data_IF_291994554186
#
_entry.id   IF_291994554186
#
_cell.length_a   1.000
_cell.length_b   1.000
_cell.length_c   1.000
_cell.angle_alpha   90.00
_cell.angle_beta   90.00
_cell.angle_gamma   90.00
#
_symmetry.space_group_name_H-M   'P 1'
#
loop_
_entity.id
_entity.type
_entity.pdbx_description
1 polymer ?
#
# COMPACT_ATOMS: atom_id res chain seq x y z
N UNK A 1 21.63 -13.01 17.71
CA UNK A 1 21.91 -12.48 17.13
C UNK A 1 21.16 -12.12 15.65
N UNK A 2 22.15 -10.60 15.71
CA UNK A 2 21.05 -9.92 14.36
C UNK A 2 21.65 -10.39 13.18
N UNK A 3 20.61 -10.88 12.32
CA UNK A 3 20.52 -11.27 11.19
C UNK A 3 21.16 -9.56 10.10
N UNK A 4 20.56 -8.75 9.93
CA UNK A 4 21.40 -7.49 9.18
C UNK A 4 22.32 -6.93 10.52
N UNK A 5 22.97 -6.03 9.96
CA UNK A 5 23.41 -4.63 10.18
C UNK A 5 22.64 -3.71 10.00
N UNK A 6 22.45 -2.39 11.10
CA UNK A 6 21.74 -1.01 11.20
C UNK A 6 21.85 -0.38 9.48
N UNK A 7 23.06 -0.47 9.07
CA UNK A 7 23.50 0.11 7.44
C UNK A 7 22.88 -0.63 6.65
N UNK A 8 22.60 -2.02 6.52
CA UNK A 8 22.10 -2.59 5.60
C UNK A 8 20.03 -2.43 5.61
N UNK A 9 19.49 -2.06 6.28
CA UNK A 9 18.48 -1.86 7.10
C UNK A 9 18.55 -0.71 6.92
N UNK A 10 18.98 0.65 6.71
CA UNK A 10 19.05 1.42 6.47
C UNK A 10 18.78 1.57 4.44
N UNK A 11 19.63 0.74 3.95
CA UNK A 11 20.28 0.56 2.71
C UNK A 11 18.69 0.13 1.95
N UNK A 12 18.21 -1.17 2.72
CA UNK A 12 16.65 -1.12 2.21
C UNK A 12 15.54 0.08 2.38
N UNK A 13 15.98 1.17 2.95
CA UNK A 13 15.00 1.58 3.33
C UNK A 13 15.02 3.46 2.39
N UNK A 14 16.34 3.38 1.42
CA UNK A 14 16.47 4.15 0.39
C UNK A 14 15.47 4.92 -0.56
N UNK A 15 15.04 6.45 -0.12
CA UNK A 15 14.50 6.70 -1.08
C UNK A 15 15.40 6.24 -2.56
N UNK A 16 13.62 6.00 -3.81
CA UNK A 16 14.60 5.62 -4.71
C UNK A 16 15.30 6.73 -5.72
N UNK A 17 15.52 7.98 -5.89
CA UNK A 17 16.22 8.42 -6.12
C UNK A 17 17.95 8.46 -5.86
N UNK A 18 17.54 7.79 -4.44
CA UNK A 18 19.14 7.47 -3.49
C UNK A 18 19.27 6.34 -4.13
N UNK A 19 18.73 5.37 -4.37
CA UNK A 19 18.73 4.17 -5.22
C UNK A 19 19.57 4.14 -6.43
N UNK A 20 19.32 4.66 -7.12
CA UNK A 20 19.93 5.04 -8.38
C UNK A 20 21.15 5.70 -8.66
N UNK A 21 21.02 6.44 -7.49
CA UNK A 21 22.43 7.23 -7.03
C UNK A 21 23.66 6.09 -6.91
N UNK A 22 23.15 5.22 -6.16
CA UNK A 22 24.18 4.40 -5.13
C UNK A 22 24.52 3.16 -6.55
N UNK A 23 23.77 3.17 -7.37
CA UNK A 23 23.11 1.87 -8.22
C UNK A 23 24.35 2.19 -9.50
N UNK A 24 24.28 3.55 -9.74
CA UNK A 24 25.32 3.84 -10.73
C UNK A 24 26.91 4.25 -9.71
N UNK A 25 27.16 4.30 -8.69
CA UNK A 25 28.34 4.73 -7.93
C UNK A 25 29.01 3.25 -8.19
N UNK A 26 28.13 2.14 -7.18
CA UNK A 26 28.45 0.73 -7.30
C UNK A 26 28.65 -0.28 -8.33
N UNK A 27 27.89 0.14 -9.24
CA UNK A 27 27.36 -1.05 -10.43
C UNK A 27 27.03 -0.60 -11.63
N UNK A 28 27.56 0.66 -12.17
CA UNK A 28 27.42 1.47 -13.20
C UNK A 28 25.93 1.28 -13.61
N UNK A 29 25.85 1.50 -15.04
CA UNK A 29 25.03 1.84 -15.87
C UNK A 29 23.66 0.34 -15.77
N UNK A 30 24.68 -0.68 -15.63
CA UNK A 30 23.80 -1.73 -15.41
C UNK A 30 23.21 -2.23 -14.32
N UNK A 31 23.54 -2.08 -13.64
CA UNK A 31 22.78 -1.74 -11.99
C UNK A 31 21.59 -0.80 -11.91
N UNK A 32 21.92 0.50 -12.31
CA UNK A 32 20.94 1.28 -12.31
C UNK A 32 19.63 0.78 -12.95
N UNK A 33 19.67 0.15 -14.80
CA UNK A 33 18.79 -0.51 -15.34
C UNK A 33 17.84 -1.17 -14.80
N UNK A 34 18.96 -2.32 -13.81
CA UNK A 34 18.23 -3.14 -12.87
C UNK A 34 17.46 -2.73 -11.86
N UNK A 35 17.80 -1.68 -10.77
CA UNK A 35 17.25 -0.65 -9.90
C UNK A 35 16.04 -0.30 -10.55
N UNK A 36 15.92 0.57 -11.41
CA UNK A 36 15.05 1.22 -11.80
C UNK A 36 13.84 -0.22 -12.46
N UNK A 37 14.08 -0.94 -12.82
CA UNK A 37 13.04 -1.82 -13.57
C UNK A 37 12.24 -2.49 -12.24
N UNK A 38 13.33 -2.92 -10.82
CA UNK A 38 13.00 -3.46 -9.65
C UNK A 38 11.21 -2.26 -9.56
N UNK A 39 11.85 -0.55 -9.14
CA UNK A 39 11.30 0.29 -8.83
C UNK A 39 9.71 0.20 -10.19
N UNK A 40 9.70 0.46 -11.35
CA UNK A 40 8.54 0.49 -11.87
C UNK A 40 7.82 -1.33 -12.16
N UNK A 41 8.32 -1.58 -12.00
CA UNK A 41 7.28 -2.74 -11.47
C UNK A 41 6.96 -2.89 -9.84
N UNK A 42 7.44 -2.90 -8.89
CA UNK A 42 6.90 -1.81 -7.48
C UNK A 42 5.33 -0.86 -7.48
N UNK A 43 5.78 0.30 -8.54
CA UNK A 43 4.91 1.19 -8.85
C UNK A 43 3.72 0.49 -9.61
N UNK A 44 3.90 -0.28 -10.71
CA UNK A 44 2.84 -1.03 -11.76
C UNK A 44 2.38 -2.13 -10.50
N UNK A 45 2.47 -2.98 -9.93
CA UNK A 45 1.93 -3.69 -8.53
C UNK A 45 1.02 -2.96 -7.54
N UNK A 46 0.98 -2.28 -6.97
CA UNK A 46 0.67 -1.29 -6.27
C UNK A 46 -0.49 -0.60 -6.89
N UNK A 47 -0.61 0.16 -8.24
CA UNK A 47 -0.72 0.62 -9.21
C UNK A 47 -2.21 -0.35 -9.49
N UNK A 48 -1.35 -1.21 -10.05
CA UNK A 48 -2.64 -2.27 -10.13
C UNK A 48 -3.18 -3.36 -9.32
N UNK A 49 -2.87 -3.31 -7.76
CA UNK A 49 -3.40 -3.42 -6.74
C UNK A 49 -4.71 -2.69 -6.68
N UNK A 50 -4.66 -1.08 -6.89
CA UNK A 50 -5.75 -0.21 -6.03
C UNK A 50 -6.76 -0.25 -7.53
N UNK A 51 -6.63 -0.37 -8.90
CA UNK A 51 -7.59 -0.98 -9.88
C UNK A 51 -8.29 -2.16 -9.99
N UNK A 52 -7.36 -2.98 -9.23
CA UNK A 52 -8.40 -4.61 -8.78
C UNK A 52 -9.57 -4.79 -7.65
N UNK A 53 -8.68 -3.77 -6.82
CA UNK A 53 -9.51 -3.50 -5.75
C UNK A 53 -10.60 -2.71 -5.59
N UNK A 54 -11.09 -1.55 -6.81
CA UNK A 54 -11.97 -1.21 -7.35
C UNK A 54 -13.07 -1.93 -8.10
N UNK A 55 -12.66 -2.81 -8.71
CA UNK A 55 -13.06 -3.62 -9.37
C UNK A 55 -13.91 -4.95 -8.54
N UNK A 56 -13.41 -5.07 -7.73
CA UNK A 56 -13.58 -6.17 -6.53
C UNK A 56 -14.52 -5.76 -5.68
N UNK A 57 -14.57 -4.05 -5.25
CA UNK A 57 -15.70 -3.75 -4.74
C UNK A 57 -16.96 -3.57 -5.48
N UNK A 58 -16.76 -3.07 -6.84
CA UNK A 58 -18.12 -3.32 -7.75
C UNK A 58 -18.52 -4.64 -7.85
N UNK A 59 -17.87 -5.68 -8.12
CA UNK A 59 -18.19 -7.36 -8.50
C UNK A 59 -18.66 -7.21 -6.50
N UNK A 60 -18.49 -6.68 -5.53
CA UNK A 60 -19.65 -7.25 -4.28
C UNK A 60 -20.89 -6.42 -4.39
N UNK A 61 -20.70 -5.57 -4.67
CA UNK A 61 -21.83 -4.43 -5.42
C UNK A 61 -23.04 -5.24 -6.19
N UNK A 62 -22.31 -6.13 -7.13
CA UNK A 62 -23.27 -6.86 -8.02
C UNK A 62 -23.48 -7.73 -7.30
N UNK A 63 -22.92 -8.54 -6.55
CA UNK A 63 -22.96 -9.99 -5.77
C UNK A 63 -24.26 -9.88 -4.92
N UNK A 64 -24.05 -8.70 -4.11
CA UNK A 64 -25.02 -8.46 -2.99
C UNK A 64 -26.28 -7.54 -3.26
N UNK A 65 -26.08 -6.83 -4.09
CA UNK A 65 -27.01 -5.39 -4.14
C UNK A 65 -27.79 -5.44 -5.69
N UNK A 66 -27.01 -6.29 -6.76
CA UNK A 66 -27.79 -6.44 -8.02
C UNK A 66 -26.84 -5.42 -9.15
N UNK A 67 -27.48 -5.06 -10.34
CA UNK A 67 -26.59 -3.94 -11.05
C UNK A 67 -27.35 -2.48 -10.44
N UNK A 68 -28.57 -2.84 -9.67
CA UNK A 68 -28.16 -1.37 -9.02
C UNK A 68 -28.09 -0.61 -8.00
N UNK A 69 -27.38 -1.71 -7.15
CA UNK A 69 -26.40 -1.67 -6.37
C UNK A 69 -24.94 -1.02 -7.08
N UNK A 70 -24.68 -1.56 -8.19
CA UNK A 70 -23.14 -1.26 -9.01
C UNK A 70 -23.44 -0.43 -9.62
N UNK A 71 -24.66 0.62 -10.02
CA UNK A 71 -24.80 1.81 -10.42
C UNK A 71 -24.95 2.38 -9.65
N UNK A 72 -24.82 2.96 -8.66
CA UNK A 72 -24.47 3.97 -7.40
C UNK A 72 -23.10 3.99 -7.54
N UNK A 73 -22.20 3.01 -7.72
CA UNK A 73 -20.52 3.09 -7.91
C UNK A 73 -19.78 4.02 -9.33
N UNK A 74 -21.76 4.44 -10.18
CA UNK A 74 -21.52 5.07 -11.43
C UNK A 74 -22.43 6.43 -11.37
N UNK A 75 -21.58 7.74 -11.59
CA UNK A 75 -19.98 7.86 -12.03
C UNK A 75 -19.40 8.09 -10.79
N UNK A 76 -18.29 7.40 -11.04
CA UNK A 76 -17.13 7.10 -9.83
C UNK A 76 -16.75 8.66 -9.63
N UNK A 77 -16.96 9.43 -10.71
CA UNK A 77 -16.02 10.85 -10.50
C UNK A 77 -16.84 11.84 -9.89
N UNK A 78 -18.33 11.32 -9.83
CA UNK A 78 -19.18 12.20 -8.83
C UNK A 78 -19.06 12.03 -7.06
N UNK A 79 -18.02 10.90 -6.93
CA UNK A 79 -17.97 10.50 -5.73
C UNK A 79 -16.57 11.13 -4.97
N UNK A 80 -16.14 12.35 -5.77
CA UNK A 80 -14.70 13.10 -5.14
C UNK A 80 -15.17 14.30 -5.80
N UNK A 81 -14.79 15.73 -5.41
CA UNK A 81 -14.73 17.08 -5.93
C UNK A 81 -14.40 16.85 -7.16
N UNK A 82 -14.98 17.76 -8.14
CA UNK A 82 -14.12 18.73 -9.71
C UNK A 82 -12.69 19.20 -9.33
N UNK A 83 -12.37 19.78 -8.09
CA UNK A 83 -11.44 20.69 -7.62
C UNK A 83 -10.42 19.88 -7.18
N UNK A 84 -9.14 20.05 -6.81
CA UNK A 84 -7.59 19.04 -6.27
C UNK A 84 -7.90 18.18 -6.67
N UNK A 85 -8.42 17.89 -7.59
CA UNK A 85 -7.65 16.30 -8.26
C UNK A 85 -6.49 16.70 -8.95
N UNK A 86 -5.65 15.37 -8.69
CA UNK A 86 -5.01 15.34 -9.27
C UNK A 86 -5.15 14.86 -11.28
N UNK A 87 -4.95 16.04 -12.00
CA UNK A 87 -5.12 15.59 -13.17
C UNK A 87 -3.96 15.27 -13.76
N UNK A 88 -3.86 14.22 -14.41
CA UNK A 88 -3.04 13.62 -15.76
C UNK A 88 -3.13 14.70 -16.74
N UNK A 89 -2.27 15.02 -17.72
CA UNK A 89 -2.71 15.79 -18.93
C UNK A 89 -1.66 15.15 -19.71
N UNK A 90 -1.54 15.54 -20.82
CA UNK A 90 -0.79 15.65 -22.15
C UNK A 90 -0.02 14.58 -22.14
N UNK A 91 1.84 14.99 -21.53
CA UNK A 91 2.74 14.15 -21.48
C UNK A 91 3.05 13.13 -20.23
N UNK A 92 2.49 14.02 -18.84
CA UNK A 92 2.47 13.10 -17.95
C UNK A 92 1.78 11.97 -18.14
N UNK A 93 0.53 12.06 -18.31
CA UNK A 93 -0.69 10.77 -18.94
C UNK A 93 -0.46 9.92 -19.65
N UNK A 94 0.37 10.32 -20.61
CA UNK A 94 1.28 9.49 -21.51
C UNK A 94 2.59 8.69 -20.85
N UNK A 95 3.24 9.64 -20.45
CA UNK A 95 4.38 8.37 -19.17
C UNK A 95 3.76 7.66 -18.84
N UNK A 96 3.09 7.82 -17.44
CA UNK A 96 2.37 7.28 -16.38
C UNK A 96 1.56 5.96 -17.18
N UNK A 97 0.81 5.80 -18.49
CA UNK A 97 0.34 5.14 -19.05
C UNK A 97 1.17 3.88 -19.58
N UNK A 98 2.44 4.19 -20.25
CA UNK A 98 3.45 3.91 -20.66
C UNK A 98 3.93 2.71 -19.48
N UNK A 99 4.72 3.72 -18.12
CA UNK A 99 4.97 2.07 -17.46
C UNK A 99 4.28 1.62 -17.13
N UNK A 100 2.86 1.58 -16.80
CA UNK A 100 1.67 0.69 -16.54
C UNK A 100 1.60 -0.01 -17.85
N UNK A 101 1.85 -0.32 -18.43
CA UNK A 101 1.83 -0.56 -19.72
C UNK A 101 2.86 -2.31 -19.69
N UNK A 102 3.87 -1.80 -19.17
CA UNK A 102 4.93 -3.22 -18.84
C UNK A 102 6.11 -2.38 -19.06
N UNK A 103 7.50 -3.28 -18.72
CA UNK A 103 8.84 -3.09 -18.76
C UNK A 103 9.63 -2.86 -20.24
N UNK A 104 8.85 -3.03 -21.71
CA UNK A 104 9.00 -2.81 -22.88
C UNK A 104 8.57 -1.76 -23.32
N UNK A 105 8.29 -0.78 -22.66
CA UNK A 105 7.63 0.79 -22.71
C UNK A 105 8.85 1.65 -23.17
N UNK A 106 8.04 2.58 -23.79
CA UNK A 106 8.62 3.70 -24.45
C UNK A 106 10.01 4.30 -23.54
N UNK A 107 9.13 4.79 -22.50
CA UNK A 107 10.01 5.43 -20.99
C UNK A 107 10.82 4.20 -20.67
N UNK A 108 10.68 2.85 -20.31
CA UNK A 108 11.63 2.25 -20.15
C UNK A 108 13.26 2.38 -21.39
N UNK A 109 12.87 2.20 -22.26
CA UNK A 109 13.95 2.43 -23.46
C UNK A 109 14.56 3.69 -23.33
N UNK A 110 13.75 4.90 -23.21
CA UNK A 110 14.72 6.04 -23.37
C UNK A 110 15.15 6.26 -21.60
N UNK A 111 14.63 5.88 -20.63
CA UNK A 111 15.26 5.51 -18.99
C UNK A 111 16.35 5.15 -19.19
N UNK A 112 16.46 3.80 -19.76
CA UNK A 112 17.96 2.83 -20.11
C UNK A 112 19.15 3.20 -20.75
N UNK A 113 18.39 4.21 -22.29
CA UNK A 113 19.40 5.07 -23.02
C UNK A 113 20.18 5.99 -21.84
N UNK A 114 19.60 6.89 -20.97
CA UNK A 114 19.77 8.26 -20.36
C UNK A 114 20.55 6.89 -19.42
N UNK A 115 20.04 5.61 -18.95
CA UNK A 115 21.38 5.35 -18.09
C UNK A 115 22.70 4.78 -18.22
N UNK A 116 22.74 4.75 -19.86
CA UNK A 116 24.11 4.08 -20.40
C UNK A 116 25.19 5.44 -20.48
N UNK A 117 24.22 7.18 -20.20
CA UNK A 117 25.34 8.26 -20.50
C UNK A 117 26.37 8.60 -18.94
N UNK A 118 25.69 7.46 -17.88
CA UNK A 118 25.80 7.78 -16.95
C UNK A 118 26.28 9.09 -15.90
N UNK A 119 25.41 10.04 -16.26
CA UNK A 119 24.92 11.27 -16.23
C UNK A 119 23.86 10.96 -14.74
N UNK A 120 24.29 11.53 -13.01
CA UNK A 120 23.83 10.70 -12.36
C UNK A 120 22.47 12.08 -12.10
N UNK A 121 22.66 13.03 -12.74
CA UNK A 121 21.62 14.48 -12.28
C UNK A 121 20.38 13.73 -13.28
N UNK A 122 21.15 13.44 -14.68
CA UNK A 122 19.88 13.27 -15.46
C UNK A 122 19.36 12.70 -15.56
N UNK A 123 19.80 10.95 -14.91
CA UNK A 123 18.99 10.07 -14.21
C UNK A 123 18.12 10.11 -13.21
N UNK A 124 18.81 10.92 -12.72
CA UNK A 124 18.01 11.22 -10.83
C UNK A 124 16.26 12.10 -11.34
N UNK A 125 16.98 13.25 -12.29
CA UNK A 125 15.66 13.65 -12.59
C UNK A 125 14.60 13.31 -13.24
N UNK A 126 14.62 12.44 -14.50
CA UNK A 126 14.28 11.88 -15.07
C UNK A 126 13.08 10.69 -14.64
N UNK A 127 13.61 9.95 -13.31
CA UNK A 127 13.36 9.01 -12.46
C UNK A 127 12.00 10.10 -12.04
N UNK A 128 12.45 11.56 -11.30
CA UNK A 128 11.44 12.31 -10.66
C UNK A 128 10.33 12.49 -11.44
N UNK A 129 10.69 12.55 -12.80
CA UNK A 129 9.72 12.80 -13.54
C UNK A 129 8.72 12.03 -14.00
N UNK A 130 9.12 10.41 -14.06
CA UNK A 130 8.44 9.27 -14.17
C UNK A 130 7.62 8.83 -13.05
N UNK A 131 8.61 9.02 -11.50
CA UNK A 131 7.68 9.32 -10.78
C UNK A 131 6.51 9.71 -10.31
N UNK A 132 6.53 10.87 -10.33
CA UNK A 132 5.58 12.12 -10.60
C UNK A 132 4.27 11.57 -10.83
N UNK A 133 4.44 11.46 -12.19
CA UNK A 133 3.47 10.53 -13.26
C UNK A 133 2.51 9.59 -12.89
N UNK A 134 3.68 8.62 -12.56
CA UNK A 134 3.04 7.28 -11.72
C UNK A 134 2.10 7.72 -10.47
N UNK A 135 3.28 8.10 -9.51
CA UNK A 135 2.20 8.16 -8.36
C UNK A 135 1.26 9.49 -8.54
N UNK A 136 1.08 10.36 -9.00
CA UNK A 136 -0.46 10.75 -9.59
C UNK A 136 -1.33 9.71 -10.03
N UNK A 137 -0.78 8.84 -10.66
CA UNK A 137 -2.07 7.88 -11.52
C UNK A 137 -2.58 6.84 -10.06
N UNK A 138 -1.59 6.52 -9.37
CA UNK A 138 -1.57 6.03 -8.04
C UNK A 138 -2.71 6.47 -7.12
N UNK A 139 -2.47 7.72 -6.81
CA UNK A 139 -3.17 8.73 -5.96
C UNK A 139 -4.35 8.34 -6.45
N UNK A 140 -4.39 8.62 -8.10
CA UNK A 140 -5.97 8.38 -8.59
C UNK A 140 -6.33 7.38 -8.27
N UNK A 141 -6.06 5.95 -8.28
CA UNK A 141 -6.08 4.97 -8.03
C UNK A 141 -6.71 4.55 -6.68
N UNK A 142 -6.11 5.17 -5.56
CA UNK A 142 -6.21 4.80 -4.67
C UNK A 142 -7.45 5.41 -4.06
N UNK A 143 -7.71 6.70 -4.01
CA UNK A 143 -8.52 7.68 -3.93
C UNK A 143 -9.96 7.26 -4.51
N UNK A 144 -10.10 6.50 -5.61
CA UNK A 144 -11.04 6.10 -6.41
C UNK A 144 -11.47 4.85 -5.62
N UNK A 145 -10.46 4.11 -4.89
CA UNK A 145 -10.77 2.62 -3.73
C UNK A 145 -11.76 3.74 -2.83
N UNK A 146 -10.85 4.81 -2.46
CA UNK A 146 -11.84 5.46 -1.30
C UNK A 146 -12.78 6.12 -1.06
N UNK A 147 -13.01 6.44 -1.86
CA UNK A 147 -14.30 6.94 -2.48
C UNK A 147 -15.47 5.84 -2.48
N UNK A 148 -15.16 4.54 -3.47
CA UNK A 148 -16.01 3.56 -3.31
C UNK A 148 -16.23 3.11 -1.95
N UNK A 149 -15.39 3.09 -1.03
CA UNK A 149 -15.49 2.33 0.19
C UNK A 149 -16.38 3.34 1.20
N UNK A 150 -16.24 4.33 0.93
CA UNK A 150 -17.06 5.79 1.63
C UNK A 150 -18.39 5.50 0.69
N UNK A 151 -18.48 4.97 -0.22
CA UNK A 151 -20.32 4.79 -0.67
C UNK A 151 -20.20 3.29 -0.07
N UNK A 152 -19.86 2.77 0.12
CA UNK A 152 -20.81 1.03 0.81
C UNK A 152 -20.74 1.45 2.20
N UNK A 153 -19.31 2.45 2.80
CA UNK A 153 -19.97 2.73 4.04
C UNK A 153 -21.40 3.86 4.60
N UNK A 154 -21.37 4.64 3.45
CA UNK A 154 -22.25 5.49 3.85
C UNK A 154 -23.92 4.55 3.44
N UNK A 155 -23.80 3.67 2.26
CA UNK A 155 -24.93 3.07 1.88
C UNK A 155 -25.32 2.10 2.71
N UNK A 156 -24.84 1.01 3.49
CA UNK A 156 -24.78 -0.47 3.66
C UNK A 156 -24.29 -0.37 5.56
N UNK A 157 -23.66 0.59 6.08
CA UNK A 157 -22.94 0.90 7.31
C UNK A 157 -21.87 0.16 7.24
N UNK A 158 -21.21 0.11 8.68
CA UNK A 158 -20.15 -0.44 8.92
C UNK A 158 -20.03 -1.84 8.56
N UNK A 159 -21.15 -2.46 8.77
CA UNK A 159 -21.25 -4.22 8.48
C UNK A 159 -21.06 -4.17 7.04
N UNK A 160 -21.80 -3.10 6.42
CA UNK A 160 -21.52 -3.80 4.33
C UNK A 160 -20.14 -3.13 4.26
N UNK A 161 -19.46 -2.15 4.77
CA UNK A 161 -17.97 -2.23 5.37
C UNK A 161 -17.19 -3.21 5.27
N UNK A 162 -17.37 -3.76 6.42
CA UNK A 162 -16.81 -5.20 7.08
C UNK A 162 -17.13 -6.49 5.39
N UNK A 163 -18.22 -6.46 5.45
CA UNK A 163 -18.46 -7.79 4.65
C UNK A 163 -18.09 -7.54 2.87
N UNK A 164 -17.97 -6.01 2.82
CA UNK A 164 -16.92 -5.90 1.45
C UNK A 164 -15.54 -5.76 1.27
N UNK A 165 -15.30 -5.63 2.21
CA UNK A 165 -13.65 -5.94 3.19
C UNK A 165 -13.27 -7.04 3.05
N UNK A 166 -14.19 -7.83 3.52
CA UNK A 166 -14.06 -9.39 3.73
C UNK A 166 -13.84 -10.03 2.09
N UNK A 167 -15.01 -9.69 1.16
CA UNK A 167 -14.76 -10.32 -0.04
C UNK A 167 -13.33 -10.11 -0.57
N UNK A 168 -13.16 -8.58 -0.50
CA UNK A 168 -11.66 -7.75 -1.36
C UNK A 168 -10.37 -8.78 -0.97
N UNK A 169 -10.94 -9.14 0.35
CA UNK A 169 -9.52 -9.57 1.54
C UNK A 169 -9.13 -11.10 0.61
N UNK A 170 -10.37 -12.46 0.57
CA UNK A 170 -10.14 -13.15 -0.11
C UNK A 170 -10.03 -13.31 -1.20
N UNK A 171 -10.33 -12.60 -2.02
CA UNK A 171 -10.27 -12.48 -3.26
C UNK A 171 -8.28 -11.90 -4.01
N UNK A 172 -7.96 -10.59 -3.45
CA UNK A 172 -6.57 -10.21 -3.71
C UNK A 172 -5.66 -10.58 -2.06
N UNK A 173 -6.06 -10.54 -0.88
CA UNK A 173 -5.09 -10.69 0.24
C UNK A 173 -4.29 -11.78 0.55
N UNK A 174 -6.06 -12.64 0.68
CA UNK A 174 -6.02 -14.19 1.41
C UNK A 174 -4.14 -14.88 -0.08
N UNK A 175 -4.58 -14.68 -1.29
CA UNK A 175 -3.47 -15.48 -1.92
C UNK A 175 -2.23 -14.87 -1.87
N UNK A 176 -2.14 -13.11 -1.81
CA UNK A 176 -0.72 -13.30 -1.25
C UNK A 176 -0.04 -12.87 0.14
N UNK A 177 -0.89 -13.31 1.06
CA UNK A 177 -0.97 -13.54 2.49
C UNK A 177 -0.18 -14.90 2.22
N UNK A 178 -0.17 -16.02 1.73
CA UNK A 178 -0.04 -17.50 1.37
C UNK A 178 1.55 -17.34 0.81
N UNK A 179 1.01 -16.90 -0.17
CA UNK A 179 2.60 -16.72 -0.96
C UNK A 179 3.29 -16.23 0.15
N UNK A 180 3.21 -14.82 0.85
CA UNK A 180 4.23 -14.39 1.54
C UNK A 180 4.87 -14.99 3.22
N UNK A 181 3.94 -15.58 3.24
CA UNK A 181 4.37 -16.17 4.37
C UNK A 181 4.63 -17.78 4.39
N UNK A 182 5.06 -18.23 3.06
CA UNK A 182 5.60 -19.38 2.61
C UNK A 182 6.93 -19.06 2.36
N UNK A 183 7.69 -17.32 2.25
CA UNK A 183 8.99 -17.29 2.18
C UNK A 183 9.72 -17.35 3.50
N UNK A 184 11.12 -16.98 3.43
CA UNK A 184 12.00 -17.05 4.48
C UNK A 184 11.57 -15.50 4.60
N UNK A 185 11.44 -15.46 6.49
CA UNK A 185 11.44 -13.77 7.00
C UNK A 185 12.16 -12.84 6.59
N UNK A 186 12.86 -12.97 5.91
CA UNK A 186 14.35 -12.16 5.45
C UNK A 186 14.31 -11.36 4.31
N UNK A 187 13.35 -12.66 3.42
CA UNK A 187 13.04 -12.41 2.15
C UNK A 187 11.72 -11.29 1.99
N UNK A 188 10.82 -11.83 3.29
CA UNK A 188 9.89 -11.11 3.53
C UNK A 188 10.01 -9.48 3.84
N UNK A 189 10.98 -9.62 4.97
CA UNK A 189 11.73 -8.11 5.28
C UNK A 189 12.14 -7.56 4.09
N UNK A 190 13.00 -7.90 3.33
CA UNK A 190 13.48 -6.97 2.01
C UNK A 190 12.06 -6.41 1.09
N UNK A 191 10.91 -7.53 0.72
CA UNK A 191 10.34 -7.71 0.18
C UNK A 191 8.97 -6.15 1.01
N UNK A 192 8.49 -6.40 1.94
CA UNK A 192 8.08 -5.32 2.59
C UNK A 192 8.99 -3.93 2.38
N UNK A 193 10.13 -3.54 2.73
CA UNK A 193 11.00 -2.53 2.27
C UNK A 193 10.90 -1.73 1.32
N UNK A 194 11.03 -2.63 0.20
CA UNK A 194 10.84 -2.15 -0.97
C UNK A 194 9.48 -1.55 -1.38
N UNK A 195 8.02 -2.63 -0.59
CA UNK A 195 6.69 -2.02 -1.30
C UNK A 195 6.70 -0.82 -0.04
N UNK A 196 7.04 -0.75 0.95
CA UNK A 196 6.85 0.53 1.72
C UNK A 196 7.55 1.37 1.13
N UNK A 197 8.57 1.47 0.56
CA UNK A 197 9.52 2.66 0.48
C UNK A 197 9.27 3.08 -1.12
N UNK A 198 9.12 2.04 -2.00
CA UNK A 198 8.89 2.64 -3.17
C UNK A 198 7.66 2.54 -3.84
N UNK A 199 6.76 1.25 -3.39
CA UNK A 199 5.76 1.38 -3.97
C UNK A 199 4.34 1.92 -3.42
N UNK A 200 4.46 1.98 -2.26
CA UNK A 200 3.82 2.93 -1.26
C UNK A 200 3.83 4.05 -0.82
N UNK A 201 4.92 5.14 -1.27
CA UNK A 201 5.67 5.80 -1.41
C UNK A 201 6.05 6.67 -0.12
N UNK A 202 6.42 5.74 1.06
CA UNK A 202 6.06 5.60 2.32
C UNK A 202 7.70 6.17 2.53
N UNK A 203 7.78 7.22 4.05
CA UNK A 203 8.53 7.00 4.68
C UNK A 203 9.58 5.89 5.70
N UNK A 204 9.96 4.92 5.46
CA UNK A 204 10.57 4.20 6.06
C UNK A 204 11.85 4.00 7.15
N UNK A 205 11.65 3.53 7.87
CA UNK A 205 13.31 3.33 8.55
C UNK A 205 12.62 1.94 9.20
N UNK A 206 13.64 0.68 9.86
CA UNK A 206 13.77 -0.38 9.95
C UNK A 206 14.49 -0.71 11.11
N UNK A 207 14.12 -1.15 12.26
CA UNK A 207 14.94 -1.45 13.50
C UNK A 207 14.91 -2.81 13.12
N UNK A 208 16.04 -3.84 13.82
CA UNK A 208 15.67 -5.10 14.09
C UNK A 208 15.53 -5.37 15.71
N UNK A 209 14.76 -5.79 15.92
CA UNK A 209 14.43 -6.81 17.69
C UNK A 209 14.37 -8.42 17.38
N UNK A 210 14.74 -8.99 18.53
CA UNK A 210 15.06 -10.44 18.67
C UNK A 210 14.41 -11.45 17.71
N UNK A 211 13.06 -10.88 17.84
CA UNK A 211 12.05 -11.72 17.25
C UNK A 211 11.39 -11.33 15.94
N UNK A 212 11.74 -10.26 15.82
CA UNK A 212 10.87 -9.66 14.61
C UNK A 212 11.61 -8.06 14.05
N UNK A 213 11.62 -7.36 12.73
CA UNK A 213 11.80 -6.27 12.40
C UNK A 213 10.37 -5.32 12.65
N UNK A 214 10.94 -4.17 13.04
CA UNK A 214 9.91 -3.06 13.45
C UNK A 214 9.80 -2.14 12.47
N UNK A 215 8.83 -1.65 11.29
CA UNK A 215 9.13 -0.37 10.66
C UNK A 215 8.53 0.68 11.15
N UNK A 216 9.00 1.91 10.77
CA UNK A 216 8.20 3.09 11.26
C UNK A 216 8.00 3.52 9.78
N UNK A 217 7.08 3.89 10.04
CA UNK A 217 6.21 4.58 8.72
C UNK A 217 5.45 6.05 8.74
N UNK A 218 6.54 6.76 8.40
CA UNK A 218 6.47 8.44 8.59
C UNK A 218 7.03 9.08 7.04
N UNK A 219 5.70 9.80 6.89
CA UNK A 219 4.46 9.26 6.72
C UNK A 219 3.77 7.82 6.81
N UNK A 220 3.09 6.90 6.92
CA UNK A 220 2.62 5.93 5.49
C UNK A 220 1.78 6.36 4.80
N UNK A 221 2.64 6.38 3.24
CA UNK A 221 2.80 6.41 2.06
C UNK A 221 1.47 6.28 1.45
N UNK A 222 0.39 5.85 2.27
CA UNK A 222 -0.92 5.34 1.47
C UNK A 222 -2.18 5.77 2.57
N UNK A 223 -2.30 5.41 3.76
CA UNK A 223 -3.54 6.18 4.68
C UNK A 223 -2.96 7.54 5.20
N UNK A 224 -1.91 7.41 6.06
CA UNK A 224 -1.37 8.76 6.43
C UNK A 224 -1.25 9.65 5.33
N UNK A 225 -0.70 9.63 4.28
CA UNK A 225 -0.66 10.32 3.36
C UNK A 225 -2.47 10.99 2.62
N UNK A 226 -2.97 9.93 2.22
CA UNK A 226 -4.54 10.69 2.38
C UNK A 226 -5.18 11.39 3.23
N UNK A 227 -4.84 11.63 4.79
CA UNK A 227 -5.13 12.44 5.83
C UNK A 227 -4.47 13.14 5.60
N UNK A 228 -2.74 13.85 5.95
CA UNK A 228 -2.10 14.64 5.45
C UNK A 228 -2.79 15.71 3.87
N UNK A 229 -2.93 14.81 2.80
CA UNK A 229 -3.18 15.51 1.55
C UNK A 229 -4.64 15.86 2.24
N UNK A 230 -5.59 15.66 3.21
CA UNK A 230 -6.34 16.67 3.17
C UNK A 230 -8.14 15.76 2.77
N UNK A 231 -7.95 14.60 2.26
CA UNK A 231 -8.98 13.94 1.74
C UNK A 231 -10.38 13.41 2.80
N UNK A 232 -10.49 13.88 4.22
CA UNK A 232 -10.70 13.83 4.79
C UNK A 232 -12.13 14.66 5.16
N UNK A 233 -11.02 16.02 4.63
CA UNK A 233 -11.85 17.19 4.64
C UNK A 233 -12.45 17.69 3.44
N UNK A 234 -13.03 18.97 3.68
CA UNK A 234 -13.47 19.47 2.89
C UNK A 234 -12.40 19.85 1.39
N UNK A 235 -12.87 19.70 0.19
CA UNK A 235 -14.08 19.00 -0.58
C UNK A 235 -13.88 17.65 -0.67
N UNK A 236 -13.49 16.94 -0.57
CA UNK A 236 -13.21 15.66 -0.65
C UNK A 236 -14.36 14.61 0.38
N UNK A 237 -14.11 15.08 1.84
CA UNK A 237 -14.96 14.61 2.95
C UNK A 237 -15.43 12.93 2.66
N UNK A 238 -13.98 11.93 2.47
CA UNK A 238 -14.07 11.02 2.74
C UNK A 238 -14.63 10.19 3.73
N UNK A 239 -14.83 8.99 3.43
CA UNK A 239 -16.04 7.86 4.89
C UNK A 239 -14.92 7.86 5.87
N UNK A 240 -15.37 7.91 7.51
CA UNK A 240 -14.76 7.77 8.51
C UNK A 240 -15.74 6.75 9.11
N UNK A 241 -15.25 5.23 9.59
CA UNK A 241 -15.88 4.19 10.12
C UNK A 241 -15.76 4.80 11.73
N UNK A 242 -17.29 4.87 12.19
CA UNK A 242 -17.00 5.75 13.61
C UNK A 242 -17.81 4.11 14.43
N UNK A 243 -17.75 4.81 15.60
CA UNK A 243 -17.60 3.82 16.45
C UNK A 243 -17.00 2.63 16.84
N UNK A 244 -16.63 1.87 17.68
CA UNK A 244 -15.62 0.90 18.16
C UNK A 244 -16.30 -0.54 17.52
N UNK A 245 -15.75 -0.83 16.32
CA UNK A 245 -16.02 -1.67 15.79
C UNK A 245 -14.76 -2.43 15.31
N UNK A 246 -14.62 -4.16 15.48
CA UNK A 246 -13.48 -5.21 15.03
C UNK A 246 -12.85 -4.25 13.78
N UNK A 247 -13.25 -4.00 12.91
CA UNK A 247 -12.78 -3.59 11.03
C UNK A 247 -12.73 -2.26 11.31
N UNK A 248 -12.44 -1.27 12.75
CA UNK A 248 -12.40 -0.23 12.83
C UNK A 248 -11.05 -0.17 13.67
N UNK A 249 -10.59 -1.01 14.12
CA UNK A 249 -9.78 -1.63 15.67
C UNK A 249 -10.05 -1.33 16.41
N UNK A 250 -11.42 -1.72 16.52
CA UNK A 250 -11.88 -0.91 18.38
C UNK A 250 -11.89 0.38 18.72
N UNK A 251 -11.53 1.47 17.83
CA UNK A 251 -10.92 2.85 17.71
C UNK A 251 -12.50 3.50 17.90
N UNK A 252 -12.35 4.48 18.30
CA UNK A 252 -13.67 5.71 17.69
C UNK A 252 -13.65 6.20 16.43
N UNK A 253 -12.78 6.27 16.13
CA UNK A 253 -13.02 7.03 14.78
C UNK A 253 -11.90 6.55 13.55
N UNK A 254 -12.05 5.95 12.35
CA UNK A 254 -10.95 5.60 11.79
C UNK A 254 -11.58 5.62 10.25
N UNK A 255 -10.23 5.88 9.36
CA UNK A 255 -11.06 6.12 7.84
C UNK A 255 -11.38 4.75 7.68
N UNK A 256 -12.45 4.75 6.54
CA UNK A 256 -12.86 3.89 5.51
C UNK A 256 -11.54 3.45 4.90
N UNK A 257 -10.54 3.48 4.11
CA UNK A 257 -9.64 3.03 3.59
C UNK A 257 -8.77 1.95 4.96
N UNK A 258 -8.30 2.88 5.94
CA UNK A 258 -7.72 2.22 7.27
C UNK A 258 -8.24 1.15 7.27
N UNK A 259 -9.59 1.06 7.48
CA UNK A 259 -10.18 -0.10 7.99
C UNK A 259 -9.84 -1.57 7.29
N UNK A 260 -9.34 -1.63 5.99
CA UNK A 260 -8.92 -2.55 5.30
C UNK A 260 -7.37 -3.27 5.95
N UNK A 261 -6.92 -2.28 6.79
CA UNK A 261 -5.79 -2.89 7.27
C UNK A 261 -6.77 -3.84 8.47
N UNK A 262 -7.43 -3.23 8.74
CA UNK A 262 -7.97 -3.97 10.03
C UNK A 262 -8.21 -5.55 9.52
N UNK A 263 -8.78 -5.54 8.84
CA UNK A 263 -9.54 -6.75 7.68
C UNK A 263 -8.52 -7.49 7.07
N UNK A 264 -7.73 -6.87 6.20
CA UNK A 264 -7.04 -7.87 5.52
C UNK A 264 -5.07 -8.36 6.06
N UNK A 265 -5.43 -7.56 6.94
CA UNK A 265 -3.70 -7.74 7.77
C UNK A 265 -3.59 -7.87 9.46
N UNK A 266 -5.01 -8.36 9.61
CA UNK A 266 -5.45 -8.40 10.95
C UNK A 266 -6.38 -9.78 11.43
N UNK A 267 -7.85 -9.37 11.00
CA UNK A 267 -8.43 -10.16 11.28
C UNK A 267 -8.93 -11.57 10.22
N UNK A 268 -8.57 -11.51 8.69
CA UNK A 268 -8.66 -12.41 8.45
C UNK A 268 -7.38 -13.18 8.36
N UNK A 269 -5.86 -12.88 8.38
CA UNK A 269 -4.55 -13.36 8.86
C UNK A 269 -5.18 -14.31 10.14
N UNK A 270 -5.37 -13.64 11.44
CA UNK A 270 -6.00 -14.31 12.72
C UNK A 270 -6.63 -15.57 12.48
N UNK A 271 -7.72 -15.39 11.96
CA UNK A 271 -8.26 -16.28 11.64
C UNK A 271 -8.26 -17.54 10.52
N UNK A 272 -7.72 -17.41 9.65
CA UNK A 272 -7.08 -18.68 8.78
C UNK A 272 -5.67 -19.22 9.03
N UNK A 273 -4.93 -18.06 9.88
CA UNK A 273 -3.57 -19.25 9.97
C UNK A 273 -3.44 -18.67 11.06
N UNK A 274 -4.11 -17.90 12.11
CA UNK A 274 -3.72 -17.90 13.75
C UNK A 274 -2.71 -16.72 14.15
N UNK A 275 -2.44 -15.80 13.08
CA UNK A 275 -1.35 -14.49 13.37
C UNK A 275 -1.99 -13.44 12.50
N UNK A 276 -1.66 -12.57 12.99
CA UNK A 276 -1.67 -11.11 11.66
C UNK A 276 -0.37 -11.25 10.72
N UNK A 277 -0.58 -10.30 9.78
CA UNK A 277 0.21 -10.27 8.47
C UNK A 277 0.20 -9.28 7.71
N UNK A 278 1.22 -8.35 7.29
CA UNK A 278 1.86 -8.27 8.47
C UNK A 278 1.43 -7.39 9.81
N UNK A 279 1.92 -7.72 11.22
CA UNK A 279 1.46 -7.09 12.48
C UNK A 279 1.32 -5.78 12.28
N UNK A 280 0.23 -5.21 11.93
CA UNK A 280 0.20 -3.71 11.66
C UNK A 280 -0.55 -2.79 13.29
N UNK A 281 0.08 -1.59 13.27
CA UNK A 281 -0.67 -0.64 14.46
C UNK A 281 -0.85 0.90 13.64
N UNK A 282 -2.29 0.66 13.06
CA UNK A 282 -2.24 2.19 12.91
C UNK A 282 -2.45 3.54 13.45
N UNK A 283 -1.92 4.41 12.65
CA UNK A 283 -2.05 5.65 13.84
C UNK A 283 -3.55 6.31 13.52
N UNK A 284 -4.19 5.67 12.56
CA UNK A 284 -5.91 6.37 12.78
C UNK A 284 -5.81 7.48 12.20
N UNK A 285 -6.74 8.51 12.66
CA UNK A 285 -6.90 9.55 12.14
C UNK A 285 -5.80 11.08 12.62
N UNK A 286 -4.91 10.73 13.32
CA UNK A 286 -3.64 11.13 13.67
C UNK A 286 -2.63 12.07 13.43
N UNK A 287 -2.89 10.90 11.86
CA UNK A 287 -1.65 11.31 10.84
C UNK A 287 -0.36 11.18 11.68
N UNK A 288 -0.32 10.44 12.61
CA UNK A 288 1.12 10.16 13.08
C UNK A 288 1.87 8.90 12.29
N UNK A 289 3.57 8.78 12.81
CA UNK A 289 4.07 7.41 11.98
C UNK A 289 2.74 6.03 12.42
N UNK A 290 2.97 5.40 11.38
CA UNK A 290 2.58 3.84 11.83
C UNK A 290 3.49 3.12 12.02
N UNK A 291 2.84 1.60 12.55
CA UNK A 291 4.08 0.41 12.95
C UNK A 291 3.89 -0.28 11.89
N UNK A 292 4.62 -1.25 10.93
CA UNK A 292 4.39 -2.58 10.52
C UNK A 292 5.65 -3.31 11.33
N UNK A 293 5.26 -4.88 11.64
CA UNK A 293 6.36 -5.84 11.87
C UNK A 293 5.92 -6.65 11.24
N UNK A 294 7.73 -7.58 10.64
CA UNK A 294 7.74 -8.67 9.94
C UNK A 294 8.52 -9.39 10.82
N UNK A 295 7.83 -10.64 11.62
CA UNK A 295 7.88 -11.99 12.76
C UNK A 295 8.88 -12.36 12.06
N UNK A 296 10.11 -13.50 12.43
CA UNK A 296 10.43 -14.44 12.30
C UNK A 296 9.46 -15.52 12.56
N UNK A 297 8.75 -15.43 13.25
CA UNK A 297 7.68 -16.21 13.15
C UNK A 297 6.44 -15.55 13.75
N UNK A 298 5.53 -15.19 12.79
CA UNK A 298 4.04 -14.79 12.82
C UNK A 298 3.43 -15.06 14.16
N UNK A 299 3.50 -16.05 14.85
CA UNK A 299 2.53 -16.77 15.98
C UNK A 299 3.27 -16.17 16.91
N UNK A 300 4.59 -15.29 16.92
CA UNK A 300 4.65 -14.67 18.40
C UNK A 300 4.78 -13.37 18.25
N UNK A 301 3.80 -12.91 17.63
CA UNK A 301 2.74 -12.14 17.33
C UNK A 301 2.37 -11.78 18.79
N UNK A 302 3.00 -10.60 19.56
CA UNK A 302 2.46 -9.85 20.35
C UNK A 302 0.30 -9.71 20.79
N UNK A 303 -0.20 -9.99 22.13
CA UNK A 303 -1.12 -10.01 22.24
C UNK A 303 -1.86 -8.40 21.70
N UNK A 304 -1.29 -7.78 22.01
CA UNK A 304 -1.63 -6.00 21.08
C UNK A 304 -2.24 -5.59 20.28
N UNK A 305 -2.04 -7.05 19.42
CA UNK A 305 -2.04 -7.08 17.83
C UNK A 305 -3.55 -8.19 17.29
N UNK A 306 -3.85 -8.86 18.99
CA UNK A 306 -5.30 -9.39 18.67
C UNK A 306 -6.18 -8.76 19.19
N UNK A 307 -5.89 -8.20 20.41
CA UNK A 307 -6.95 -6.98 21.10
C UNK A 307 -7.11 -6.61 20.80
N UNK A 308 -6.18 -5.77 19.96
CA UNK A 308 -7.17 -4.16 18.78
C UNK A 308 -8.19 -4.76 18.15
N UNK A 309 -8.32 -5.86 17.85
CA UNK A 309 -9.83 -6.22 16.78
C UNK A 309 -10.17 -7.43 17.75
N UNK A 310 -10.52 -7.08 19.18
CA UNK A 310 -11.30 -7.91 19.52
C UNK A 310 -11.42 -9.68 19.80
N UNK A 311 -9.99 -9.94 19.07
CA UNK A 311 -9.34 -11.41 19.03
C UNK A 311 -8.43 -11.58 20.37
N UNK A 312 -8.37 -13.25 20.55
CA UNK A 312 -7.31 -13.62 21.31
C UNK A 312 -6.31 -14.40 20.29
N UNK A 313 -4.74 -14.34 21.32
CA UNK A 313 -4.00 -15.33 20.36
C UNK A 313 -4.56 -16.77 20.48
N UNK A 314 -4.75 -17.60 19.71
CA UNK A 314 -5.20 -19.21 19.52
C UNK A 314 -3.60 -20.00 20.48
N UNK A 315 -3.58 -20.43 20.92
CA UNK A 315 -2.80 -21.80 21.65
C UNK A 315 -2.02 -22.26 20.27
N UNK A 316 -0.82 -22.15 19.82
CA UNK A 316 0.05 -23.09 18.99
C UNK A 316 -0.07 -24.33 19.75
N UNK A 317 -1.10 -25.42 18.65
CA UNK A 317 -0.99 -26.46 18.83
C UNK A 317 0.74 -26.97 18.20
N UNK A 318 1.32 -27.75 18.56
CA UNK A 318 2.44 -28.44 18.17
C UNK A 318 1.87 -29.82 17.61
#
# INVERSE_FOLDING_TARGET
MTTFSQAELDRMCRPPGQRLSDALREGGPAEVKAVYRLMENLIRDITDLYARWSAVTVGWLIDRHGYDGAARAFPVHELWPSDGVPHLTGTEAVMARDVLRGPDSATAADFATLADTGDEDAIVLRWQEIHAASYTAETLRRDTVTALLTLVNDTYGTEGLEDCLRYATDVIWAPRMGADLARAPEDRLRSWAEKMSVGHNGGVTVVEEPDRWVFTLDPCGSCGRQILDGRYRDPWRFGVVRGRHPVGFLREDITVYQAHVAMAHTIVPIERVGAPWPAMRCAGLAATPCELAIYRDPHTAGPEYYEQVGLTPRPTTH
#
